data_IF_202006259188
#
_entry.id   IF_202006259188
#
_cell.length_a   1.000
_cell.length_b   1.000
_cell.length_c   1.000
_cell.angle_alpha   90.00
_cell.angle_beta   90.00
_cell.angle_gamma   90.00
#
_symmetry.space_group_name_H-M   'P 1'
#
loop_
_entity.id
_entity.type
_entity.pdbx_description
1 polymer ?
#
# COMPACT_ATOMS: atom_id res chain seq x y z
N UNK A 1 -3.46 -13.35 -10.70
CA UNK A 1 -3.24 -12.39 -10.01
C UNK A 1 -4.27 -11.20 -11.16
N UNK A 2 -5.18 -10.71 -10.99
CA UNK A 2 -5.55 -9.60 -12.04
C UNK A 2 -4.91 -8.13 -12.18
N UNK A 3 -4.03 -7.60 -12.49
CA UNK A 3 -3.87 -6.37 -12.87
C UNK A 3 -4.61 -5.40 -12.35
N UNK A 4 -4.49 -4.85 -11.14
CA UNK A 4 -5.30 -3.35 -11.01
C UNK A 4 -4.79 -2.37 -11.59
N UNK A 5 -5.23 -2.10 -12.94
CA UNK A 5 -5.24 -1.15 -14.32
C UNK A 5 -5.39 0.59 -13.48
N UNK A 6 -4.43 0.89 -13.01
CA UNK A 6 -4.52 2.48 -12.90
C UNK A 6 -4.63 2.92 -13.69
N UNK A 7 -6.15 4.05 -12.87
CA UNK A 7 -6.23 5.00 -14.00
C UNK A 7 -5.69 5.62 -14.76
N UNK A 8 -5.24 5.91 -16.12
CA UNK A 8 -4.13 7.16 -16.52
C UNK A 8 -4.77 8.41 -16.28
N UNK A 9 -3.89 9.10 -15.66
CA UNK A 9 -3.95 10.55 -15.54
C UNK A 9 -4.46 11.07 -16.80
N UNK A 10 -4.94 12.61 -16.65
CA UNK A 10 -5.50 13.20 -17.28
C UNK A 10 -4.49 13.96 -18.10
N UNK A 11 -4.04 14.26 -19.01
CA UNK A 11 -3.16 14.26 -20.51
C UNK A 11 -2.34 15.81 -20.08
N UNK A 12 -2.04 15.50 -18.51
CA UNK A 12 -0.79 16.69 -18.09
C UNK A 12 -0.03 15.86 -17.65
N UNK A 13 1.21 16.19 -18.68
CA UNK A 13 2.68 15.55 -19.13
C UNK A 13 3.69 16.83 -18.73
N UNK A 14 4.66 16.42 -17.93
CA UNK A 14 5.73 17.24 -17.88
C UNK A 14 6.65 16.81 -19.09
N UNK A 15 6.74 17.70 -19.79
CA UNK A 15 7.84 17.79 -20.89
C UNK A 15 9.55 18.16 -20.26
N UNK A 16 9.87 17.45 -20.19
CA UNK A 16 11.51 17.56 -20.18
C UNK A 16 12.29 17.77 -21.01
N UNK A 17 13.06 18.28 -20.89
CA UNK A 17 14.22 18.92 -21.58
C UNK A 17 14.98 17.97 -21.67
N UNK A 18 15.91 16.56 -22.63
CA UNK A 18 16.30 15.81 -23.01
C UNK A 18 18.06 16.49 -22.58
N UNK A 19 18.25 17.41 -22.13
CA UNK A 19 19.14 17.74 -21.43
C UNK A 19 19.57 17.45 -20.26
N UNK A 20 19.05 17.24 -19.44
CA UNK A 20 19.01 17.35 -17.61
C UNK A 20 19.51 15.66 -17.54
N UNK A 21 21.06 15.42 -17.99
CA UNK A 21 21.31 14.18 -17.52
C UNK A 21 21.43 13.34 -16.23
N UNK A 22 21.33 13.92 -15.16
CA UNK A 22 20.70 14.09 -13.69
C UNK A 22 19.98 12.76 -13.47
N UNK A 23 18.59 14.17 -14.01
CA UNK A 23 17.01 13.71 -14.22
C UNK A 23 17.18 12.09 -14.37
N UNK A 24 17.89 11.93 -16.08
CA UNK A 24 17.64 10.90 -16.62
C UNK A 24 18.76 9.37 -15.93
N UNK A 25 19.56 9.55 -15.52
CA UNK A 25 20.47 8.83 -14.83
C UNK A 25 19.76 8.15 -13.41
N UNK A 26 19.33 8.85 -12.90
CA UNK A 26 18.36 8.45 -11.25
C UNK A 26 17.41 8.16 -11.51
N UNK A 27 16.52 7.96 -12.88
CA UNK A 27 15.39 7.12 -13.23
C UNK A 27 15.93 5.82 -13.80
N UNK A 28 16.94 5.94 -14.81
CA UNK A 28 17.15 4.13 -14.68
C UNK A 28 17.69 3.67 -13.53
N UNK A 29 18.30 4.53 -12.70
CA UNK A 29 18.95 3.85 -11.28
C UNK A 29 17.49 3.22 -10.51
N UNK A 30 16.45 4.15 -10.46
CA UNK A 30 15.54 3.95 -9.83
C UNK A 30 14.67 2.72 -10.62
N UNK A 31 14.35 2.48 -11.59
CA UNK A 31 13.96 1.41 -13.05
C UNK A 31 15.05 0.19 -12.13
N UNK A 32 15.90 0.44 -12.41
CA UNK A 32 16.90 -0.72 -12.29
C UNK A 32 16.84 -1.55 -10.64
N UNK A 33 16.65 -0.57 -9.68
CA UNK A 33 16.50 -1.02 -8.30
C UNK A 33 15.11 -1.54 -8.12
N UNK A 34 14.08 -1.49 -8.69
CA UNK A 34 12.74 -1.33 -8.72
C UNK A 34 12.43 -2.96 -9.43
N UNK A 35 13.46 -3.21 -10.09
CA UNK A 35 13.16 -4.90 -11.15
C UNK A 35 14.09 -5.75 -10.24
N UNK A 36 14.49 -5.30 -8.97
CA UNK A 36 15.22 -6.64 -8.45
C UNK A 36 14.41 -7.46 -7.89
N UNK A 37 14.77 -8.82 -7.19
CA UNK A 37 13.94 -10.20 -6.88
C UNK A 37 13.21 -9.21 -5.67
N UNK A 38 14.23 -8.58 -4.71
CA UNK A 38 13.89 -7.82 -2.99
C UNK A 38 13.95 -6.59 -3.78
N UNK A 39 12.97 -5.28 -4.08
CA UNK A 39 13.40 -3.97 -4.24
C UNK A 39 13.79 -3.19 -2.63
N UNK A 40 14.28 -2.58 -2.69
CA UNK A 40 14.42 -1.86 -1.21
C UNK A 40 13.84 -0.27 -1.15
N UNK A 41 12.48 -0.42 -0.67
CA UNK A 41 11.71 0.46 -0.67
C UNK A 41 11.47 1.69 0.10
N UNK A 42 13.11 1.62 0.89
CA UNK A 42 13.89 2.61 1.33
C UNK A 42 14.37 3.80 0.40
N UNK A 43 15.58 2.85 -0.11
CA UNK A 43 16.45 3.29 -1.51
C UNK A 43 15.35 3.93 -1.96
N UNK A 44 14.08 3.21 -2.82
CA UNK A 44 13.45 3.62 -3.85
C UNK A 44 13.23 5.48 -3.86
N UNK A 45 12.10 5.20 -2.31
CA UNK A 45 11.98 6.53 -1.87
C UNK A 45 12.79 7.83 -1.67
N UNK A 46 14.23 7.31 -1.49
CA UNK A 46 14.89 8.74 -1.46
C UNK A 46 15.59 8.81 -2.56
N UNK A 47 15.47 7.97 -3.64
CA UNK A 47 15.42 8.33 -4.97
C UNK A 47 14.36 9.25 -5.70
N UNK A 48 13.25 8.34 -5.38
CA UNK A 48 12.29 9.02 -5.80
C UNK A 48 12.13 10.70 -5.44
N UNK A 49 12.32 10.93 -4.19
CA UNK A 49 12.38 12.33 -3.57
C UNK A 49 13.20 13.01 -4.06
N UNK A 50 14.70 12.42 -4.60
CA UNK A 50 15.96 12.90 -5.04
C UNK A 50 15.18 13.77 -6.64
N UNK A 51 14.95 12.76 -7.30
CA UNK A 51 14.32 12.96 -8.62
C UNK A 51 12.89 14.26 -9.21
N UNK A 52 12.38 14.03 -7.63
CA UNK A 52 11.33 14.69 -7.49
C UNK A 52 11.85 16.63 -7.14
N UNK A 53 12.69 16.77 -6.30
CA UNK A 53 13.63 17.59 -6.00
C UNK A 53 14.47 18.32 -7.18
N UNK A 54 14.89 17.28 -8.14
CA UNK A 54 15.58 17.64 -9.37
C UNK A 54 14.58 18.28 -10.23
N UNK A 55 13.11 17.56 -10.55
CA UNK A 55 12.52 18.30 -11.07
C UNK A 55 11.59 19.27 -10.91
N UNK A 56 11.35 19.53 -9.95
CA UNK A 56 10.78 21.32 -9.38
C UNK A 56 11.63 21.90 -9.32
N UNK A 57 13.14 21.73 -9.42
CA UNK A 57 14.05 22.82 -9.76
C UNK A 57 14.44 23.31 -11.13
N UNK A 58 14.28 22.14 -11.82
CA UNK A 58 14.80 22.41 -13.26
C UNK A 58 12.92 23.38 -14.14
N UNK A 59 11.76 22.94 -13.16
CA UNK A 59 10.79 23.26 -13.91
C UNK A 59 9.88 23.56 -12.41
N UNK A 60 9.78 25.00 -11.91
CA UNK A 60 8.89 25.06 -10.72
C UNK A 60 7.32 24.94 -11.07
N UNK A 61 6.71 25.11 -12.36
CA UNK A 61 5.48 24.79 -12.56
C UNK A 61 5.11 23.68 -12.31
N UNK A 62 5.85 22.62 -12.20
CA UNK A 62 6.08 21.53 -12.20
C UNK A 62 5.19 20.87 -10.60
N UNK A 63 5.84 21.72 -9.58
CA UNK A 63 5.05 21.89 -8.49
C UNK A 63 3.79 21.56 -8.03
N UNK A 64 2.85 22.23 -8.99
CA UNK A 64 1.18 22.43 -9.17
C UNK A 64 0.63 20.86 -9.42
N UNK A 65 1.46 20.26 -10.63
CA UNK A 65 0.86 19.06 -11.16
C UNK A 65 1.39 17.77 -10.04
N UNK A 66 2.61 18.13 -9.49
CA UNK A 66 2.59 17.21 -8.47
C UNK A 66 2.04 17.22 -7.10
N UNK A 67 1.51 18.22 -6.94
CA UNK A 67 0.79 18.47 -5.52
C UNK A 67 -0.76 18.35 -5.87
N UNK A 68 -1.33 17.82 -7.46
CA UNK A 68 -2.21 17.97 -7.83
C UNK A 68 -2.55 16.22 -7.42
N UNK A 69 -1.16 15.26 -8.16
CA UNK A 69 -0.95 13.64 -7.97
C UNK A 69 -0.87 13.59 -6.85
N UNK A 70 -0.20 14.46 -5.53
CA UNK A 70 0.22 13.94 -4.71
C UNK A 70 -1.12 14.14 -3.61
N UNK A 71 -2.24 14.31 -4.35
CA UNK A 71 -3.75 14.53 -3.29
C UNK A 71 -4.07 12.96 -3.30
N UNK A 72 -4.19 12.37 -1.85
CA UNK A 72 -4.52 11.13 -2.01
C UNK A 72 -5.63 10.85 -2.14
N UNK A 73 -6.14 10.02 -3.46
CA UNK A 73 -7.23 9.54 -3.78
C UNK A 73 -8.58 8.61 -2.79
N UNK A 74 -9.52 8.49 -2.83
CA UNK A 74 -10.19 8.07 -1.90
C UNK A 74 -9.83 6.97 -1.39
N UNK A 75 -9.89 6.22 -2.05
CA UNK A 75 -8.94 4.59 -1.84
C UNK A 75 -7.58 4.43 -1.12
N UNK A 76 -6.66 5.65 -1.24
CA UNK A 76 -5.24 5.65 -0.26
C UNK A 76 -5.78 6.50 1.17
N UNK A 77 -6.71 7.39 0.99
CA UNK A 77 -7.46 7.77 2.23
C UNK A 77 -8.04 6.62 3.46
N UNK A 78 -8.96 6.08 2.42
CA UNK A 78 -9.94 4.75 2.94
C UNK A 78 -8.24 3.71 3.74
N UNK A 79 -7.31 3.60 3.10
CA UNK A 79 -5.89 2.73 3.14
C UNK A 79 -5.66 3.13 4.33
N UNK A 80 -4.66 4.04 4.16
CA UNK A 80 -4.06 5.28 5.17
C UNK A 80 -5.51 5.04 6.76
N UNK A 81 -6.35 5.61 6.81
CA UNK A 81 -7.14 4.92 7.64
C UNK A 81 -7.30 4.06 8.44
N UNK A 82 -7.66 2.85 7.08
CA UNK A 82 -7.69 1.11 8.21
C UNK A 82 -5.92 1.40 8.48
N UNK A 83 -4.88 1.31 7.96
CA UNK A 83 -3.43 1.03 8.46
C UNK A 83 -3.49 2.03 9.70
N UNK A 84 -3.72 3.06 10.11
CA UNK A 84 -3.90 3.71 11.62
C UNK A 84 -4.59 3.27 12.23
N UNK A 85 -5.68 2.24 12.36
CA UNK A 85 -7.12 1.51 13.40
C UNK A 85 -7.02 0.26 13.46
N UNK A 86 -5.87 -0.24 12.83
CA UNK A 86 -5.69 -1.62 11.91
C UNK A 86 -6.09 -2.81 12.75
N UNK A 87 -6.24 -2.41 14.90
CA UNK A 87 -6.61 -3.35 15.34
C UNK A 87 -8.15 -2.93 16.23
N UNK A 88 -8.84 -1.93 15.98
CA UNK A 88 -9.93 -1.37 15.93
C UNK A 88 -10.93 -1.64 15.75
N UNK A 89 -12.38 -1.64 15.60
CA UNK A 89 -13.15 -1.95 15.45
C UNK A 89 -13.87 -1.43 14.29
N UNK A 90 -13.08 -1.13 13.20
CA UNK A 90 -13.16 -0.02 11.97
C UNK A 90 -14.91 -0.51 10.92
N UNK A 91 -15.50 0.04 11.61
CA UNK A 91 -16.92 0.24 10.26
C UNK A 91 -17.04 1.20 9.22
N UNK A 92 -18.05 0.82 8.01
CA UNK A 92 -18.20 1.82 7.05
C UNK A 92 -18.06 3.49 7.44
N UNK A 93 -19.17 3.25 8.64
CA UNK A 93 -19.97 4.34 9.02
C UNK A 93 -19.23 5.41 9.53
N UNK A 94 -17.94 4.44 10.46
CA UNK A 94 -16.87 5.22 11.11
C UNK A 94 -15.89 6.09 10.24
N UNK A 95 -15.62 5.33 9.05
CA UNK A 95 -14.72 5.89 8.20
C UNK A 95 -15.26 6.86 7.19
N UNK A 96 -16.52 6.91 6.89
CA UNK A 96 -17.60 7.49 6.04
C UNK A 96 -17.76 8.55 6.89
N UNK A 97 -17.77 8.81 8.23
CA UNK A 97 -17.70 10.27 9.11
C UNK A 97 -16.42 10.83 9.11
N UNK A 98 -15.19 9.67 9.28
CA UNK A 98 -13.69 10.73 9.24
C UNK A 98 -13.76 11.12 7.83
N UNK A 99 -14.20 10.69 6.71
CA UNK A 99 -14.21 11.45 5.21
C UNK A 99 -14.71 12.38 5.08
N UNK A 100 -15.37 13.24 5.86
CA UNK A 100 -16.76 13.69 5.84
C UNK A 100 -17.70 13.55 4.32
N UNK A 101 -18.18 11.84 4.30
CA UNK A 101 -19.11 11.82 3.46
C UNK A 101 -20.54 10.86 4.02
N UNK A 102 -21.06 10.34 3.32
CA UNK A 102 -21.71 9.57 3.79
C UNK A 102 -21.12 7.91 3.24
N UNK A 103 -21.60 6.98 3.85
CA UNK A 103 -21.20 5.44 3.63
C UNK A 103 -21.60 5.28 2.25
N UNK A 104 -23.41 6.05 1.78
CA UNK A 104 -23.51 5.03 0.24
C UNK A 104 -22.52 6.07 -0.95
N UNK A 105 -22.05 7.06 -0.44
CA UNK A 105 -21.07 7.65 -1.19
C UNK A 105 -20.26 7.08 -1.30
N UNK A 106 -19.31 6.63 -0.17
CA UNK A 106 -18.12 6.23 0.25
C UNK A 106 -17.86 4.37 -0.56
N UNK A 107 -19.19 3.99 -0.41
CA UNK A 107 -19.16 2.69 -1.27
C UNK A 107 -19.35 2.63 -2.66
N UNK A 108 -19.79 3.84 -3.03
CA UNK A 108 -20.31 3.87 -4.61
C UNK A 108 -19.01 4.27 -5.06
N UNK A 109 -18.06 5.17 -4.63
CA UNK A 109 -16.43 5.59 -5.03
C UNK A 109 -15.78 4.47 -4.65
N UNK A 110 -15.58 3.44 -3.73
CA UNK A 110 -14.91 2.41 -3.84
C UNK A 110 -15.02 1.64 -5.13
N UNK A 111 -16.24 1.24 -5.32
CA UNK A 111 -17.76 0.64 -6.23
C UNK A 111 -16.83 1.03 -7.83
N UNK A 112 -16.91 2.18 -7.90
CA UNK A 112 -16.03 2.48 -9.06
C UNK A 112 -14.48 2.41 -9.66
N UNK A 113 -13.60 2.18 -8.64
CA UNK A 113 -12.61 1.08 -8.80
C UNK A 113 -12.89 -0.15 -8.59
N UNK A 114 -13.35 -0.78 -8.81
CA UNK A 114 -13.52 -2.29 -8.48
C UNK A 114 -13.52 -2.78 -7.15
N UNK A 115 -13.39 -1.70 -6.06
CA UNK A 115 -13.13 -2.19 -4.87
C UNK A 115 -13.77 -2.11 -3.71
N UNK A 116 -14.32 -2.88 -2.80
CA UNK A 116 -14.73 -3.12 -1.35
C UNK A 116 -14.12 -2.41 -0.21
N UNK A 117 -14.77 -1.43 0.88
CA UNK A 117 -14.36 -1.53 2.31
C UNK A 117 -14.26 -2.51 2.69
N UNK A 118 -15.01 -3.88 2.93
CA UNK A 118 -14.73 -5.26 3.70
C UNK A 118 -13.71 -5.63 3.05
N UNK A 119 -13.13 -5.44 1.82
CA UNK A 119 -11.80 -6.31 0.93
C UNK A 119 -10.94 -5.70 1.05
N UNK A 120 -10.90 -4.12 1.28
CA UNK A 120 -9.57 -3.52 1.34
C UNK A 120 -9.16 -3.97 2.89
N UNK A 121 -10.50 -3.78 4.11
CA UNK A 121 -9.96 -3.85 5.33
C UNK A 121 -9.37 -5.90 5.95
N UNK A 122 -9.98 -6.54 5.06
CA UNK A 122 -9.63 -8.27 4.88
C UNK A 122 -8.26 -7.98 4.62
N UNK A 123 -8.01 -7.34 3.51
CA UNK A 123 -6.16 -7.31 2.88
C UNK A 123 -5.59 -6.55 3.96
N UNK A 124 -5.45 -5.44 4.06
CA UNK A 124 -4.75 -4.84 4.90
C UNK A 124 -4.71 -5.44 6.12
N UNK A 125 -5.34 -6.25 7.15
CA UNK A 125 -5.34 -6.83 8.15
C UNK A 125 -4.65 -7.86 7.82
N UNK A 126 -4.47 -8.79 6.72
CA UNK A 126 -3.65 -9.93 6.28
C UNK A 126 -2.43 -9.82 6.08
N UNK A 127 -2.20 -8.46 5.76
CA UNK A 127 -0.80 -8.01 5.32
C UNK A 127 -0.22 -7.81 6.54
N UNK A 128 -0.72 -6.89 7.59
CA UNK A 128 -0.53 -6.51 8.89
C UNK A 128 0.05 -7.88 10.07
N UNK A 129 -0.76 -9.00 9.65
CA UNK A 129 -0.60 -10.06 10.23
C UNK A 129 0.72 -11.15 10.19
N UNK A 130 0.73 -10.54 8.21
CA UNK A 130 2.04 -11.14 7.43
C UNK A 130 3.05 -10.64 8.13
N UNK A 131 3.15 -9.31 7.90
CA UNK A 131 4.62 -8.87 8.44
C UNK A 131 4.91 -9.18 10.03
N UNK A 132 4.18 -9.07 11.10
CA UNK A 132 3.93 -9.70 12.08
C UNK A 132 4.65 -11.00 12.59
N UNK A 133 4.26 -12.29 11.52
CA UNK A 133 4.60 -13.80 11.25
C UNK A 133 5.97 -13.86 10.93
N UNK A 134 6.46 -12.50 10.20
CA UNK A 134 7.77 -12.27 10.03
C UNK A 134 8.86 -12.12 11.01
N UNK A 135 8.27 -10.76 11.33
CA UNK A 135 9.35 -10.03 12.32
C UNK A 135 9.13 -10.19 14.00
N UNK A 136 8.19 -10.86 14.31
CA UNK A 136 8.30 -11.13 15.74
C UNK A 136 7.79 -12.80 15.70
N UNK A 137 7.93 -12.97 17.29
CA UNK A 137 7.35 -14.41 17.99
C UNK A 137 6.33 -14.41 18.82
N UNK A 138 5.46 -13.45 18.44
CA UNK A 138 3.89 -13.29 19.14
C UNK A 138 3.33 -14.21 19.13
N UNK A 139 2.90 -15.11 19.47
CA UNK A 139 1.45 -16.26 19.07
C UNK A 139 0.29 -16.08 17.70
N UNK A 140 0.33 -17.02 17.45
CA UNK A 140 -0.78 -16.52 16.65
C UNK A 140 -1.92 -16.14 16.97
N UNK A 141 -2.53 -16.08 17.83
CA UNK A 141 -3.91 -15.86 18.69
C UNK A 141 -3.89 -14.24 18.71
N UNK A 142 -2.28 -13.65 19.58
CA UNK A 142 -2.44 -12.27 19.63
C UNK A 142 -2.22 -12.06 18.29
N UNK A 143 -1.24 -12.16 17.19
CA UNK A 143 -1.15 -11.77 15.98
C UNK A 143 -2.53 -11.49 15.23
N UNK A 144 -3.66 -12.40 15.47
CA UNK A 144 -4.97 -12.15 15.23
C UNK A 144 -5.53 -11.15 15.75
N UNK A 145 -5.36 -10.61 17.00
CA UNK A 145 -5.94 -9.98 17.40
C UNK A 145 -5.39 -8.52 17.38
N UNK A 146 -4.37 -8.54 17.39
CA UNK A 146 -3.47 -7.65 17.14
C UNK A 146 -3.63 -6.77 15.77
N UNK A 147 -4.07 -7.94 14.87
CA UNK A 147 -4.42 -7.51 13.35
C UNK A 147 -6.44 -7.16 12.91
N UNK A 148 -6.57 -6.96 13.88
CA UNK A 148 -8.07 -6.68 14.23
C UNK A 148 -9.40 -8.09 13.72
N UNK A 149 -8.91 -8.77 14.06
CA UNK A 149 -9.29 -10.29 13.86
C UNK A 149 -10.29 -10.61 15.04
N UNK A 150 -11.91 -11.03 14.95
CA UNK A 150 -11.94 -11.25 16.73
C UNK A 150 -11.97 -12.70 16.73
N UNK A 151 -11.27 -13.42 15.78
CA UNK A 151 -11.18 -14.94 16.89
C UNK A 151 -9.86 -15.05 16.12
N UNK A 152 -8.96 -16.02 16.48
CA UNK A 152 -8.01 -16.84 15.57
C UNK A 152 -8.39 -17.70 14.56
N UNK A 153 -9.19 -18.48 14.66
CA UNK A 153 -9.88 -18.97 13.53
C UNK A 153 -10.25 -19.11 12.33
N UNK A 154 -11.41 -17.16 12.72
CA UNK A 154 -11.75 -16.47 11.68
C UNK A 154 -10.53 -15.71 10.61
N UNK A 155 -9.34 -15.24 11.63
CA UNK A 155 -8.24 -15.12 11.03
C UNK A 155 -7.27 -16.27 10.27
N UNK A 156 -6.78 -17.40 10.94
CA UNK A 156 -6.28 -18.65 9.95
C UNK A 156 -7.23 -19.27 8.92
N UNK A 157 -8.29 -18.79 8.90
CA UNK A 157 -8.97 -19.22 7.83
C UNK A 157 -9.11 -18.20 6.75
N UNK A 158 -9.18 -16.69 6.80
CA UNK A 158 -9.02 -15.83 6.22
C UNK A 158 -7.59 -15.58 5.49
N UNK A 159 -6.80 -15.87 6.62
CA UNK A 159 -5.02 -16.12 6.14
C UNK A 159 -4.59 -17.07 5.19
N UNK A 160 -5.02 -18.19 5.56
CA UNK A 160 -5.17 -19.70 5.06
C UNK A 160 -5.64 -19.35 2.92
N UNK A 161 -6.75 -18.72 3.00
CA UNK A 161 -8.01 -18.61 1.58
C UNK A 161 -6.78 -17.34 1.24
N UNK A 162 -5.87 -16.53 1.29
CA UNK A 162 -5.36 -15.16 1.10
C UNK A 162 -3.93 -16.17 0.69
N UNK A 163 -3.18 -16.60 1.34
CA UNK A 163 -2.10 -17.54 0.91
C UNK A 163 -1.60 -18.57 0.69
N UNK A 164 -2.83 -19.33 0.87
CA UNK A 164 -2.48 -20.49 0.29
C UNK A 164 -1.75 -21.64 1.32
N UNK A 165 -2.31 -21.09 2.52
CA UNK A 165 -0.84 -21.56 3.59
C UNK A 165 -0.96 -21.22 5.04
N UNK A 166 -1.60 -22.13 6.00
CA UNK A 166 -1.74 -21.53 7.18
C UNK A 166 -0.53 -20.67 7.89
N UNK A 167 -1.01 -19.46 8.85
CA UNK A 167 -0.12 -18.73 9.70
C UNK A 167 1.34 -19.51 10.13
N UNK A 168 0.99 -20.44 10.90
CA UNK A 168 2.12 -21.49 11.30
C UNK A 168 2.89 -22.02 10.12
N UNK A 169 2.71 -22.13 8.88
CA UNK A 169 3.38 -22.87 7.94
C UNK A 169 4.11 -21.60 7.42
N UNK A 170 3.22 -20.69 6.65
CA UNK A 170 4.12 -18.81 6.32
C UNK A 170 4.85 -18.93 7.30
N UNK A 171 5.02 -19.18 8.82
CA UNK A 171 6.10 -18.69 9.86
C UNK A 171 6.69 -19.49 9.68
N UNK A 172 6.98 -20.98 10.04
CA UNK A 172 8.24 -21.84 9.71
C UNK A 172 8.80 -21.42 8.12
N UNK A 173 8.18 -21.55 6.77
CA UNK A 173 9.02 -21.49 5.99
C UNK A 173 9.60 -20.07 6.01
N UNK A 174 9.22 -18.74 6.87
CA UNK A 174 9.99 -17.75 6.68
C UNK A 174 11.26 -17.98 7.42
N UNK A 175 11.27 -18.31 8.45
CA UNK A 175 11.58 -19.30 9.42
C UNK A 175 13.64 -19.86 8.62
N UNK A 176 13.20 -20.92 8.01
CA UNK A 176 14.16 -21.91 7.64
C UNK A 176 14.89 -20.97 6.37
N UNK A 177 14.35 -19.73 5.51
CA UNK A 177 14.85 -19.29 5.28
C UNK A 177 16.01 -18.30 5.63
N UNK A 178 16.10 -17.66 6.45
CA UNK A 178 16.82 -17.30 7.10
C UNK A 178 17.50 -17.68 7.93
N UNK A 179 17.66 -19.02 7.99
CA UNK A 179 18.66 -20.14 8.33
C UNK A 179 19.65 -21.10 7.48
N UNK A 180 19.26 -20.82 6.25
CA UNK A 180 20.05 -21.29 5.09
C UNK A 180 21.37 -20.05 4.51
#
# INVERSE_FOLDING_TARGET
YSEIEIPRPSKEYIKFNKSNVNIHQLKELMLTLAELEQPNDFALAKLATALLSLIVEEQPASLAIIANAAQLTVTQKVIRYIEQNIDNDITLDSLADYMGMSPATLKRRLSAENLSFSSLLKVKRISHAATHLRTTNKSITQIAYESGFKSAAHFSTAFKNFHGQTPKDFRVKVENKFNT
#
